data_IF_968778369127
#
_entry.id   IF_968778369127
#
_cell.length_a   1.000
_cell.length_b   1.000
_cell.length_c   1.000
_cell.angle_alpha   90.00
_cell.angle_beta   90.00
_cell.angle_gamma   90.00
#
_symmetry.space_group_name_H-M   'P 1'
#
loop_
_entity.id
_entity.type
_entity.pdbx_description
1 polymer ?
#
# COMPACT_ATOMS: atom_id res chain seq x y z
N UNK A 1 14.57 -4.96 33.51
CA UNK A 1 13.40 -4.68 33.29
C UNK A 1 13.45 -2.97 33.59
N UNK A 2 13.52 -2.46 32.28
CA UNK A 2 14.32 -1.03 32.26
C UNK A 2 12.85 -0.38 33.19
N UNK A 3 12.74 0.49 34.28
CA UNK A 3 11.61 0.92 34.74
C UNK A 3 10.32 1.81 34.23
N UNK A 4 9.45 1.71 34.18
CA UNK A 4 8.72 2.62 33.62
C UNK A 4 8.17 3.75 34.20
N UNK A 5 9.32 4.72 33.97
CA UNK A 5 8.90 5.99 34.10
C UNK A 5 7.67 6.72 33.16
N UNK A 6 6.50 6.98 33.90
CA UNK A 6 5.30 7.01 33.63
C UNK A 6 5.23 8.66 32.44
N UNK A 7 5.87 8.95 31.56
CA UNK A 7 5.41 9.40 30.68
C UNK A 7 5.09 8.19 29.24
N UNK A 8 3.65 8.48 29.12
CA UNK A 8 3.35 8.07 27.62
C UNK A 8 4.54 7.99 25.94
N UNK A 9 5.26 7.04 26.11
CA UNK A 9 6.02 7.56 24.78
C UNK A 9 5.71 6.42 23.90
N UNK A 10 4.48 5.72 23.81
CA UNK A 10 3.91 4.68 22.45
C UNK A 10 3.00 5.22 21.79
N UNK A 11 3.31 4.92 20.58
CA UNK A 11 2.35 5.19 19.07
C UNK A 11 2.34 3.73 18.85
N UNK A 12 0.66 4.13 18.59
CA UNK A 12 -0.01 2.29 17.61
C UNK A 12 -0.14 2.72 15.74
N UNK A 13 0.23 2.26 14.96
CA UNK A 13 0.28 2.57 13.97
C UNK A 13 -1.05 1.34 13.45
N UNK A 14 -1.80 1.63 12.82
CA UNK A 14 -3.20 0.96 12.21
C UNK A 14 -2.99 0.80 10.37
N UNK A 15 -3.16 -0.07 9.93
CA UNK A 15 -3.61 -0.46 8.44
C UNK A 15 -4.91 -0.76 8.81
N UNK A 16 -5.97 0.17 8.33
CA UNK A 16 -7.68 -0.92 7.78
C UNK A 16 -7.58 -0.85 6.76
N UNK A 17 -7.59 -2.07 6.17
CA UNK A 17 -7.66 -2.76 4.95
C UNK A 17 -9.17 -3.65 4.52
N UNK A 18 -9.80 -3.98 3.59
CA UNK A 18 -11.48 -3.88 3.20
C UNK A 18 -11.36 -5.86 3.90
N UNK A 19 -10.34 -6.42 4.01
CA UNK A 19 -10.19 -7.44 4.49
C UNK A 19 -9.52 -7.85 5.86
N UNK A 20 -8.47 -7.23 6.24
CA UNK A 20 -7.67 -7.39 7.29
C UNK A 20 -7.37 -5.86 7.88
N UNK A 21 -7.35 -5.94 9.32
CA UNK A 21 -7.20 -4.69 10.23
C UNK A 21 -5.61 -5.29 11.22
N UNK A 22 -4.40 -4.44 10.92
CA UNK A 22 -3.63 -4.46 11.68
C UNK A 22 -2.97 -3.56 12.53
N UNK A 23 -2.78 -3.93 13.55
CA UNK A 23 -2.54 -2.54 14.53
C UNK A 23 -0.65 -3.38 15.57
N UNK A 24 0.33 -2.48 15.23
CA UNK A 24 1.13 -2.29 15.89
C UNK A 24 2.18 -1.50 16.97
N UNK A 25 2.64 -1.77 17.64
CA UNK A 25 2.91 -0.48 18.75
C UNK A 25 4.28 -0.38 18.87
N UNK A 26 4.78 0.65 18.92
CA UNK A 26 6.10 0.93 18.59
C UNK A 26 6.42 1.81 20.02
N UNK A 27 7.63 1.56 20.31
CA UNK A 27 8.52 2.58 21.16
C UNK A 27 8.99 4.21 20.69
N UNK A 28 9.58 5.05 21.39
CA UNK A 28 10.22 6.60 20.64
C UNK A 28 10.89 6.11 19.63
N UNK A 29 11.72 5.04 19.38
CA UNK A 29 12.38 4.78 18.30
C UNK A 29 12.02 4.13 17.12
N UNK A 30 10.65 4.47 16.96
CA UNK A 30 9.67 3.52 16.26
C UNK A 30 10.15 1.64 15.75
N UNK A 31 10.84 1.37 16.83
CA UNK A 31 10.62 0.39 16.90
C UNK A 31 9.81 -0.65 17.20
N UNK A 32 8.78 -1.76 16.60
CA UNK A 32 7.76 -2.48 16.91
C UNK A 32 8.04 -3.28 17.86
N UNK A 33 7.36 -3.26 19.42
CA UNK A 33 7.28 -4.19 20.20
C UNK A 33 5.82 -4.87 20.72
N UNK A 34 4.88 -5.14 19.80
CA UNK A 34 3.93 -5.85 19.89
C UNK A 34 2.69 -5.48 18.54
N UNK A 35 1.97 -6.60 18.65
CA UNK A 35 1.21 -6.13 17.05
C UNK A 35 0.44 -7.27 17.31
N UNK A 36 -1.23 -6.86 16.87
CA UNK A 36 -2.34 -7.53 16.48
C UNK A 36 -2.99 -7.50 15.33
N UNK A 37 -3.71 -8.47 14.88
CA UNK A 37 -3.95 -8.64 13.36
C UNK A 37 -5.54 -9.50 13.47
N UNK A 38 -7.08 -8.96 12.97
CA UNK A 38 -7.67 -9.34 12.86
C UNK A 38 -8.38 -9.38 11.55
N UNK A 39 -9.73 -10.10 11.15
CA UNK A 39 -10.23 -9.93 10.05
C UNK A 39 -11.07 -8.75 9.83
N UNK A 40 -11.10 -7.35 8.72
CA UNK A 40 -11.93 -6.68 8.75
C UNK A 40 -13.82 -6.78 8.87
N UNK A 41 -13.92 -7.63 8.06
CA UNK A 41 -15.66 -8.02 7.99
C UNK A 41 -16.56 -6.77 7.73
N UNK A 42 -16.15 -6.14 6.61
CA UNK A 42 -16.64 -5.00 6.04
C UNK A 42 -18.20 -5.05 6.02
N UNK A 43 -18.36 -6.27 5.12
CA UNK A 43 -19.89 -6.60 5.70
C UNK A 43 -21.11 -6.26 6.38
N UNK A 44 -20.41 -6.05 7.48
CA UNK A 44 -21.03 -5.79 8.94
C UNK A 44 -21.54 -4.16 9.39
N UNK A 45 -20.87 -3.40 8.21
CA UNK A 45 -21.23 -2.08 8.49
C UNK A 45 -19.83 -0.72 8.96
N UNK A 46 -20.16 0.21 8.65
CA UNK A 46 -19.25 1.02 9.50
C UNK A 46 -19.31 0.77 11.02
N UNK A 47 -19.98 1.09 12.05
CA UNK A 47 -20.10 0.51 13.42
C UNK A 47 -19.14 -0.42 13.90
N UNK A 48 -19.27 -1.85 13.17
CA UNK A 48 -18.95 -2.79 13.50
C UNK A 48 -17.69 -2.98 13.07
N UNK A 49 -17.06 -2.59 11.89
CA UNK A 49 -15.44 -2.00 11.39
C UNK A 49 -15.04 -0.99 12.55
N UNK A 50 -15.60 0.06 12.98
CA UNK A 50 -14.72 0.91 13.93
C UNK A 50 -14.62 0.05 15.00
N UNK A 51 -15.93 -0.55 15.71
CA UNK A 51 -15.38 -1.51 17.37
C UNK A 51 -14.50 -2.58 17.08
N UNK A 52 -13.58 -3.23 15.52
CA UNK A 52 -12.85 -4.17 15.30
C UNK A 52 -11.68 -3.22 15.52
N UNK A 53 -11.61 -2.34 14.80
CA UNK A 53 -10.53 -1.45 14.84
C UNK A 53 -10.04 -0.62 16.02
N UNK A 54 -10.94 -0.37 16.84
CA UNK A 54 -10.27 0.00 18.30
C UNK A 54 -10.12 -1.78 18.80
N UNK A 55 -10.63 -2.61 18.51
CA UNK A 55 -10.36 -4.36 19.61
C UNK A 55 -9.00 -4.85 18.94
N UNK A 56 -8.73 -4.56 17.65
CA UNK A 56 -7.39 -4.72 17.23
C UNK A 56 -6.29 -3.77 17.96
N UNK A 57 -6.64 -2.78 18.28
CA UNK A 57 -5.53 -1.73 19.28
C UNK A 57 -5.44 -2.16 20.42
N UNK A 58 -6.81 -2.20 21.01
CA UNK A 58 -6.43 -2.52 22.53
C UNK A 58 -5.46 -4.37 22.61
N UNK A 59 -5.83 -5.13 21.70
CA UNK A 59 -5.29 -6.23 21.67
C UNK A 59 -3.93 -6.02 20.93
N UNK A 60 -3.15 -5.02 20.59
CA UNK A 60 -1.97 -5.22 20.48
C UNK A 60 -1.22 -4.91 21.59
N UNK A 61 -1.79 -3.44 22.51
CA UNK A 61 -1.15 -2.95 23.35
C UNK A 61 -1.55 -4.06 24.92
N UNK A 62 -2.25 -4.70 24.53
CA UNK A 62 -2.71 -6.04 26.04
C UNK A 62 -1.19 -6.57 25.30
N UNK A 63 -0.79 -7.14 24.63
CA UNK A 63 0.26 -7.94 23.77
C UNK A 63 1.65 -7.57 24.39
N UNK A 64 1.53 -6.18 24.39
CA UNK A 64 2.82 -5.72 25.21
C UNK A 64 3.03 -5.65 26.13
N UNK A 65 1.94 -5.58 27.09
CA UNK A 65 1.76 -5.87 28.71
C UNK A 65 1.58 -3.98 29.24
N UNK A 66 1.03 -3.22 28.00
CA UNK A 66 0.76 -1.85 28.37
C UNK A 66 -0.39 -1.49 28.42
N UNK A 67 -1.02 -0.65 29.15
CA UNK A 67 -2.27 0.26 28.88
C UNK A 67 -2.75 1.34 28.51
N UNK A 68 -3.67 1.32 27.76
CA UNK A 68 -3.76 2.42 26.65
C UNK A 68 -3.62 4.01 27.08
N UNK A 69 -3.20 4.11 28.71
CA UNK A 69 -2.91 5.14 28.98
C UNK A 69 -1.56 5.83 28.96
N UNK A 70 -0.88 4.45 28.32
CA UNK A 70 0.93 4.85 28.33
C UNK A 70 0.87 5.05 26.35
N UNK A 71 -0.10 4.97 25.40
CA UNK A 71 -0.22 5.09 24.28
C UNK A 71 -0.46 6.59 24.20
N UNK A 72 -0.02 7.57 23.45
CA UNK A 72 0.12 8.93 23.45
C UNK A 72 -0.72 9.14 22.29
N UNK A 73 -1.06 8.19 21.11
CA UNK A 73 -1.47 8.55 20.05
C UNK A 73 -1.52 7.11 19.11
N UNK A 74 -2.91 7.39 17.81
CA UNK A 74 -2.85 6.40 17.04
C UNK A 74 -2.83 6.95 15.37
N UNK A 75 -2.08 6.43 14.68
CA UNK A 75 -1.97 6.43 13.42
C UNK A 75 -2.37 5.46 12.65
N UNK A 76 -3.90 5.72 12.02
CA UNK A 76 -4.42 4.61 11.02
C UNK A 76 -4.39 5.49 9.59
N UNK A 77 -4.09 4.07 8.77
CA UNK A 77 -4.42 4.03 7.30
C UNK A 77 -5.58 3.82 7.01
N UNK A 78 -5.79 3.94 5.91
CA UNK A 78 -7.69 3.93 5.32
C UNK A 78 -7.55 3.90 3.72
N UNK A 79 -7.97 3.05 3.23
CA UNK A 79 -8.52 2.94 1.63
C UNK A 79 -8.85 3.48 0.91
N UNK A 80 -8.56 3.50 -0.15
CA UNK A 80 -9.70 5.12 -0.88
C UNK A 80 -9.30 6.50 -0.81
N UNK A 81 -10.55 7.73 -0.93
CA UNK A 81 -10.40 8.86 -1.00
C UNK A 81 -10.15 9.14 0.71
N UNK A 82 -9.29 10.15 0.99
CA UNK A 82 -9.16 10.41 2.75
C UNK A 82 -9.25 11.73 2.73
N UNK A 83 -9.31 12.54 3.39
CA UNK A 83 -9.48 14.29 3.86
C UNK A 83 -8.71 13.98 5.31
N UNK A 84 -7.24 14.03 5.16
CA UNK A 84 -6.39 14.18 6.34
C UNK A 84 -6.59 14.96 7.13
N UNK A 85 -7.25 16.04 6.66
CA UNK A 85 -7.29 17.33 7.85
C UNK A 85 -8.07 17.25 8.58
N UNK A 86 -9.35 16.52 8.05
CA UNK A 86 -10.62 16.27 8.73
C UNK A 86 -10.91 15.21 9.40
N UNK A 87 -9.63 14.04 8.84
CA UNK A 87 -9.67 12.75 9.25
C UNK A 87 -10.97 11.71 8.36
N UNK A 88 -11.20 12.12 7.79
CA UNK A 88 -12.69 11.51 7.20
C UNK A 88 -12.00 10.38 5.81
N UNK A 89 -12.76 9.55 5.73
CA UNK A 89 -12.85 8.66 4.37
C UNK A 89 -14.20 9.11 3.93
N UNK A 90 -13.75 9.74 2.57
CA UNK A 90 -14.57 10.58 1.87
C UNK A 90 -15.36 9.11 0.87
N UNK A 91 -14.08 8.20 0.89
CA UNK A 91 -15.26 7.20 -0.08
C UNK A 91 -14.13 5.81 -0.09
N UNK A 92 -14.39 4.68 0.15
CA UNK A 92 -13.63 3.47 0.27
C UNK A 92 -14.45 2.23 -0.20
N UNK A 93 -14.73 1.78 -1.79
CA UNK A 93 -15.51 0.86 -1.81
C UNK A 93 -15.02 -0.30 -1.49
N UNK A 94 -13.95 -0.56 -1.12
CA UNK A 94 -13.65 -2.20 -0.31
C UNK A 94 -14.32 -2.36 1.02
N UNK A 95 -14.56 -1.22 1.49
CA UNK A 95 -15.49 -1.14 2.97
C UNK A 95 -16.91 -0.77 3.09
N UNK A 96 -17.17 -0.35 1.80
CA UNK A 96 -18.54 -0.01 1.71
C UNK A 96 -18.38 1.22 2.57
N UNK A 97 -17.45 2.12 2.70
CA UNK A 97 -17.78 3.55 3.22
C UNK A 97 -18.03 4.86 2.17
N UNK A 98 -19.04 5.82 2.35
CA UNK A 98 -18.66 6.98 2.24
C UNK A 98 -18.67 7.56 3.27
N UNK A 99 -18.50 8.82 3.44
CA UNK A 99 -18.33 10.10 4.29
C UNK A 99 -18.13 9.86 5.53
N UNK A 100 -17.28 8.59 6.08
CA UNK A 100 -17.11 8.34 7.50
C UNK A 100 -16.39 9.25 8.05
N UNK A 101 -16.62 9.93 9.28
CA UNK A 101 -15.30 10.61 10.20
C UNK A 101 -14.96 9.60 11.00
N UNK A 102 -14.07 9.17 10.45
CA UNK A 102 -13.27 7.88 10.50
C UNK A 102 -12.35 8.70 12.61
N UNK A 103 -11.30 9.45 12.17
CA UNK A 103 -11.13 10.12 13.52
C UNK A 103 -12.03 10.35 14.38
N UNK A 104 -12.76 10.96 14.15
CA UNK A 104 -14.11 11.56 15.47
C UNK A 104 -14.25 10.49 15.93
N UNK A 105 -14.92 9.40 15.47
CA UNK A 105 -15.24 8.14 16.00
C UNK A 105 -14.19 7.06 16.42
N UNK A 106 -13.18 7.04 15.86
CA UNK A 106 -12.59 6.57 17.21
C UNK A 106 -11.60 7.39 18.20
N UNK A 107 -11.43 8.30 18.27
CA UNK A 107 -11.21 8.99 19.19
C UNK A 107 -12.70 9.06 20.40
N UNK A 108 -13.21 8.75 20.10
CA UNK A 108 -14.33 8.92 21.21
C UNK A 108 -14.47 7.53 21.73
N UNK A 109 -13.95 6.04 20.68
CA UNK A 109 -14.11 4.86 21.63
C UNK A 109 -12.35 4.86 22.51
N UNK A 110 -11.27 5.20 21.75
CA UNK A 110 -9.90 5.12 22.78
C UNK A 110 -9.83 6.41 23.53
N UNK A 111 -10.53 7.30 23.65
CA UNK A 111 -9.85 8.84 24.32
C UNK A 111 -8.37 9.17 24.47
N UNK A 112 -8.45 9.23 22.60
CA UNK A 112 -6.84 9.67 22.90
C UNK A 112 -6.80 10.20 21.31
N UNK A 113 -5.64 10.71 21.36
CA UNK A 113 -6.01 11.73 19.36
C UNK A 113 -5.43 10.25 18.08
N UNK A 114 -6.17 10.40 17.13
CA UNK A 114 -6.33 9.95 16.26
C UNK A 114 -5.44 10.35 15.04
N UNK A 115 -5.00 10.21 14.09
CA UNK A 115 -4.73 11.03 12.84
C UNK A 115 -4.87 9.70 11.84
N UNK A 116 -5.15 10.37 10.70
CA UNK A 116 -6.10 9.34 9.51
C UNK A 116 -5.33 9.71 8.34
N UNK A 117 -4.32 8.78 7.48
CA UNK A 117 -4.12 9.16 6.04
C UNK A 117 -4.40 8.40 5.13
N UNK A 118 -4.34 7.96 3.87
CA UNK A 118 -4.59 7.16 2.78
C UNK A 118 -2.80 6.19 2.96
N UNK A 119 -3.75 4.97 2.97
CA UNK A 119 -2.83 3.73 3.42
C UNK A 119 -1.85 4.10 2.46
N UNK A 120 -1.77 3.95 1.06
CA UNK A 120 -0.72 3.76 0.02
C UNK A 120 0.65 5.38 0.41
N UNK A 121 -0.31 6.54 1.00
CA UNK A 121 0.62 7.46 1.54
C UNK A 121 1.46 7.21 2.71
N UNK A 122 0.62 6.51 3.73
CA UNK A 122 1.72 5.45 5.18
C UNK A 122 2.66 5.00 4.50
N UNK A 123 2.23 3.62 3.47
CA UNK A 123 2.96 3.08 3.40
C UNK A 123 4.70 4.14 2.50
N UNK A 124 3.82 4.81 1.74
CA UNK A 124 5.39 5.32 1.43
C UNK A 124 6.01 6.28 2.63
N UNK A 125 5.41 7.16 3.50
CA UNK A 125 5.90 7.53 4.64
C UNK A 125 6.68 6.76 5.30
N UNK A 126 6.42 5.51 5.86
CA UNK A 126 7.26 4.09 5.79
C UNK A 126 8.12 3.98 5.90
N UNK A 127 8.14 3.85 4.33
CA UNK A 127 9.41 3.89 3.56
C UNK A 127 10.86 4.93 3.50
N UNK A 128 10.30 5.73 3.58
CA UNK A 128 10.75 7.48 3.65
C UNK A 128 11.75 7.28 4.69
N UNK A 129 10.90 7.48 5.71
CA UNK A 129 11.42 7.32 7.14
C UNK A 129 11.91 6.21 7.22
N UNK A 130 11.55 5.28 7.57
CA UNK A 130 12.00 3.83 8.20
C UNK A 130 13.14 2.99 7.63
N UNK A 131 12.92 3.10 6.24
CA UNK A 131 13.96 2.18 5.25
C UNK A 131 14.97 3.49 4.55
N UNK A 132 14.54 4.36 4.54
CA UNK A 132 15.66 5.22 3.83
C UNK A 132 16.23 6.55 4.61
N UNK A 133 16.09 6.51 6.10
CA UNK A 133 16.38 7.50 6.84
C UNK A 133 15.55 9.18 6.94
N UNK A 134 15.01 9.02 6.14
CA UNK A 134 14.40 10.12 5.48
C UNK A 134 15.14 11.11 4.90
N UNK A 135 16.26 10.61 4.06
CA UNK A 135 17.57 11.10 2.89
C UNK A 135 16.80 11.84 2.26
N UNK A 136 16.41 10.66 1.40
CA UNK A 136 15.27 11.60 0.20
C UNK A 136 14.57 12.95 -0.06
N UNK A 137 14.60 13.84 -0.96
CA UNK A 137 13.97 14.70 -0.77
C UNK A 137 12.07 14.99 -1.32
N UNK A 138 13.15 14.15 -2.39
CA UNK A 138 11.64 13.60 -3.24
C UNK A 138 12.08 12.13 -3.65
N UNK A 139 11.23 11.05 -3.06
CA UNK A 139 10.82 10.16 -3.73
C UNK A 139 9.35 9.63 -3.55
N UNK A 140 8.82 8.70 -4.75
CA UNK A 140 7.63 8.17 -5.01
C UNK A 140 7.89 6.66 -4.53
N UNK A 141 6.48 6.46 -3.39
CA UNK A 141 6.37 5.28 -3.38
C UNK A 141 5.45 4.47 -4.26
N UNK A 142 5.54 3.45 -5.29
CA UNK A 142 4.51 3.21 -6.10
C UNK A 142 4.36 1.48 -5.29
N UNK A 143 2.96 1.22 -4.73
CA UNK A 143 2.84 0.43 -4.58
C UNK A 143 1.83 -0.96 -5.40
N UNK A 144 2.63 -1.78 -5.61
CA UNK A 144 1.59 -3.03 -6.82
C UNK A 144 0.87 -3.78 -6.16
N UNK A 145 -0.66 -4.23 -5.71
CA UNK A 145 -1.29 -4.92 -4.77
C UNK A 145 -2.63 -5.27 -5.58
N UNK A 146 -3.55 -5.58 -5.43
CA UNK A 146 -4.84 -5.58 -5.83
C UNK A 146 -5.04 -4.50 -6.51
N UNK A 147 -4.88 -3.21 -6.36
CA UNK A 147 -4.74 -2.40 -7.27
C UNK A 147 -3.81 -1.82 -7.12
N UNK A 148 -3.34 -0.41 -7.42
CA UNK A 148 -2.27 0.74 -7.88
C UNK A 148 -2.07 1.55 -7.29
N UNK A 149 -1.81 1.84 -5.86
CA UNK A 149 -1.58 3.63 -5.41
C UNK A 149 -0.07 4.04 -5.80
N UNK A 150 0.55 4.92 -5.04
CA UNK A 150 0.83 6.00 -4.47
C UNK A 150 1.00 6.80 -3.68
N UNK A 151 2.66 7.05 -2.49
CA UNK A 151 2.55 8.38 -1.67
C UNK A 151 3.71 9.24 -2.49
N UNK A 152 3.90 10.25 -2.69
CA UNK A 152 4.75 11.01 -2.93
C UNK A 152 5.30 12.10 -1.81
N UNK A 153 6.64 11.83 -1.48
CA UNK A 153 7.38 12.49 -0.55
C UNK A 153 8.37 13.62 -1.81
N UNK A 154 7.59 15.31 -1.23
CA UNK A 154 8.34 16.46 -2.12
C UNK A 154 8.90 17.35 -1.34
N UNK A 155 9.94 17.35 -1.59
CA UNK A 155 10.86 18.15 -0.16
C UNK A 155 10.97 17.84 1.08
N UNK A 156 11.05 16.34 1.08
CA UNK A 156 11.37 16.16 2.67
C UNK A 156 10.01 15.51 3.13
N UNK A 157 8.73 15.83 2.88
CA UNK A 157 7.91 15.56 3.38
C UNK A 157 6.14 15.15 2.22
N UNK A 158 5.10 14.78 2.97
CA UNK A 158 4.17 13.98 2.62
C UNK A 158 3.36 14.56 1.29
N UNK A 159 3.47 14.38 -0.08
CA UNK A 159 2.33 15.53 -0.91
C UNK A 159 1.38 15.01 -0.83
N UNK A 160 0.02 15.27 -0.77
CA UNK A 160 -1.47 15.38 -0.53
C UNK A 160 -2.21 16.09 -1.77
N UNK A 161 -1.65 17.00 -2.27
CA UNK A 161 -2.56 18.06 -2.98
C UNK A 161 -3.40 19.00 -2.30
N UNK A 162 -4.20 19.52 -3.15
CA UNK A 162 -5.69 20.71 -2.67
C UNK A 162 -6.30 19.80 -2.14
N UNK A 163 -6.94 18.69 -2.72
CA UNK A 163 -7.75 17.64 -2.52
C UNK A 163 -7.54 16.52 -1.62
N UNK A 164 -6.34 16.53 -1.07
CA UNK A 164 -6.16 15.09 -0.15
C UNK A 164 -5.32 13.89 -1.40
N UNK A 165 -5.68 13.91 -2.40
CA UNK A 165 -5.85 12.99 -3.59
C UNK A 165 -4.92 12.71 -4.36
N UNK A 166 -3.42 13.88 -4.61
CA UNK A 166 -2.49 13.25 -5.40
C UNK A 166 -1.44 11.98 -4.98
N UNK A 167 -1.04 11.26 -5.72
CA UNK A 167 -0.52 9.83 -5.78
C UNK A 167 -1.60 8.95 -6.39
N UNK A 168 -2.86 9.35 -6.75
CA UNK A 168 -3.78 8.38 -7.33
C UNK A 168 -2.97 8.11 -8.76
N UNK A 169 -2.18 7.41 -9.33
CA UNK A 169 -1.45 7.37 -10.19
C UNK A 169 -1.87 6.38 -10.84
N UNK A 170 -2.63 5.30 -9.89
CA UNK A 170 -3.47 3.95 -10.72
C UNK A 170 -4.59 4.16 -11.59
N UNK A 171 -4.83 5.65 -11.41
CA UNK A 171 -5.96 5.60 -12.52
C UNK A 171 -5.26 6.81 -13.49
N UNK A 172 -4.12 6.87 -14.26
CA UNK A 172 -3.43 7.62 -15.05
C UNK A 172 -3.64 7.00 -16.05
N UNK A 173 -3.97 7.30 -17.41
CA UNK A 173 -4.20 6.53 -18.69
C UNK A 173 -2.96 6.39 -19.02
N UNK A 174 -2.56 5.08 -19.19
CA UNK A 174 -1.20 4.82 -20.16
C UNK A 174 -1.84 3.77 -21.14
N UNK A 175 -2.89 3.53 -20.98
CA UNK A 175 -3.29 2.92 -22.49
C UNK A 175 -4.33 3.52 -23.19
N UNK A 176 -4.40 3.96 -23.64
CA UNK A 176 -5.82 4.37 -24.55
C UNK A 176 -6.30 3.58 -25.37
N UNK A 177 -7.47 3.42 -24.99
CA UNK A 177 -8.45 2.50 -25.09
C UNK A 177 -8.73 1.18 -24.90
N UNK A 178 -7.80 1.16 -23.63
CA UNK A 178 -7.40 -0.02 -22.63
C UNK A 178 -8.27 -0.61 -22.06
N UNK A 179 -8.24 -1.52 -21.00
CA UNK A 179 -9.56 -1.78 -20.34
C UNK A 179 -10.29 -1.23 -19.28
N UNK A 180 -11.60 -1.72 -19.09
CA UNK A 180 -12.09 -0.29 -18.14
C UNK A 180 -11.85 -1.14 -17.25
N UNK A 181 -11.72 0.36 -16.28
CA UNK A 181 -10.89 0.34 -14.96
C UNK A 181 -12.47 0.60 -13.63
N UNK A 182 -12.02 -0.02 -12.60
CA UNK A 182 -13.58 0.08 -11.92
C UNK A 182 -13.32 1.48 -11.23
N UNK A 183 -13.07 2.80 -11.61
CA UNK A 183 -13.07 4.06 -11.21
C UNK A 183 -14.10 4.72 -12.31
N UNK A 184 -14.28 3.85 -13.57
CA UNK A 184 -15.31 4.46 -14.65
C UNK A 184 -14.14 4.50 -15.85
N UNK A 185 -12.93 5.25 -15.92
CA UNK A 185 -12.25 5.41 -17.36
C UNK A 185 -11.69 3.89 -17.93
N UNK A 186 -10.94 4.15 -18.84
CA UNK A 186 -10.60 3.14 -19.70
C UNK A 186 -9.06 3.25 -19.98
N UNK A 187 -8.30 2.02 -19.46
CA UNK A 187 -6.97 1.92 -20.13
C UNK A 187 -6.24 2.91 -18.54
N UNK A 188 -6.39 3.13 -17.58
CA UNK A 188 -6.13 3.12 -16.28
C UNK A 188 -5.08 2.21 -16.50
N UNK A 189 -3.79 2.71 -15.69
CA UNK A 189 -2.08 2.09 -14.92
C UNK A 189 -2.93 0.84 -14.12
N UNK A 190 -4.00 1.16 -13.38
CA UNK A 190 -4.42 -0.53 -12.13
C UNK A 190 -5.13 -1.11 -13.40
N UNK A 191 -5.74 -0.92 -14.48
CA UNK A 191 -6.39 -1.60 -15.19
C UNK A 191 -5.81 -2.86 -16.33
N UNK A 192 -4.47 -2.38 -16.48
CA UNK A 192 -3.40 -2.95 -17.04
C UNK A 192 -2.34 -3.70 -16.52
N UNK A 193 -1.80 -3.44 -15.14
CA UNK A 193 -0.86 -3.91 -14.43
C UNK A 193 -1.14 -3.85 -12.77
N UNK A 194 -2.11 -3.94 -12.35
CA UNK A 194 -2.47 -4.49 -10.99
C UNK A 194 -2.25 -6.06 -10.80
N UNK A 195 -2.37 -6.10 -9.58
CA UNK A 195 -2.76 -7.74 -9.64
C UNK A 195 -4.13 -8.51 -10.10
N UNK A 196 -5.02 -7.61 -9.58
CA UNK A 196 -6.49 -7.91 -10.34
C UNK A 196 -6.36 -8.15 -11.75
N UNK A 197 -5.45 -7.28 -12.22
CA UNK A 197 -5.55 -6.71 -14.25
C UNK A 197 -4.41 -8.12 -14.96
N UNK A 198 -3.46 -8.49 -13.87
CA UNK A 198 -2.99 -9.68 -14.27
C UNK A 198 -3.40 -11.80 -14.24
N UNK A 199 -4.49 -11.52 -13.21
CA UNK A 199 -5.16 -12.61 -12.60
C UNK A 199 -6.63 -12.36 -13.78
N UNK A 200 -7.28 -11.14 -14.27
CA UNK A 200 -8.21 -11.07 -15.07
C UNK A 200 -7.93 -12.04 -16.66
N UNK A 201 -6.20 -11.40 -16.56
CA UNK A 201 -5.80 -11.69 -18.53
C UNK A 201 -5.22 -13.24 -18.20
N UNK A 202 -4.86 -13.86 -17.15
CA UNK A 202 -4.74 -15.21 -16.87
C UNK A 202 -5.97 -15.74 -17.03
N UNK A 203 -7.19 -15.34 -16.24
CA UNK A 203 -8.18 -16.18 -16.40
C UNK A 203 -9.22 -16.01 -17.89
N UNK A 204 -8.41 -14.84 -18.89
CA UNK A 204 -9.09 -14.56 -19.97
C UNK A 204 -8.34 -15.65 -21.17
N UNK A 205 -6.84 -15.72 -21.03
CA UNK A 205 -6.38 -16.43 -21.50
C UNK A 205 -6.92 -17.84 -21.34
N UNK A 206 -6.80 -18.24 -20.34
CA UNK A 206 -7.23 -19.89 -20.15
C UNK A 206 -8.63 -19.65 -21.15
N UNK A 207 -9.78 -19.04 -21.01
CA UNK A 207 -10.93 -19.07 -21.58
C UNK A 207 -10.62 -19.21 -23.21
N UNK A 208 -9.78 -18.58 -23.54
CA UNK A 208 -9.32 -18.60 -25.30
C UNK A 208 -8.57 -19.74 -25.37
N UNK A 209 -8.23 -20.88 -24.91
CA UNK A 209 -7.32 -22.03 -25.03
C UNK A 209 -5.66 -22.14 -24.39
N UNK A 210 -5.13 -20.86 -23.64
CA UNK A 210 -4.18 -21.06 -23.08
C UNK A 210 -3.93 -22.12 -22.45
N UNK A 211 -2.93 -22.62 -22.18
CA UNK A 211 -2.35 -23.74 -21.11
C UNK A 211 -1.42 -23.17 -19.80
N UNK A 212 -1.62 -23.86 -18.87
CA UNK A 212 -1.12 -23.16 -17.55
C UNK A 212 -0.77 -24.02 -16.41
N UNK A 213 0.40 -24.24 -15.79
CA UNK A 213 0.42 -25.22 -14.78
C UNK A 213 -0.42 -24.56 -13.76
N UNK A 214 -0.77 -23.40 -13.40
CA UNK A 214 -1.68 -23.17 -12.67
C UNK A 214 -2.62 -23.92 -12.02
N UNK A 215 -3.32 -24.55 -13.74
CA UNK A 215 -4.69 -25.59 -13.44
C UNK A 215 -4.44 -26.73 -12.80
N UNK A 216 -3.45 -26.86 -12.62
CA UNK A 216 -2.88 -28.17 -12.30
C UNK A 216 -3.02 -28.39 -10.82
N UNK A 217 -2.68 -27.39 -10.01
CA UNK A 217 -3.11 -26.65 -8.39
C UNK A 217 -3.70 -26.28 -8.01
N UNK A 218 -5.08 -25.40 -9.07
CA UNK A 218 -6.18 -24.27 -8.35
C UNK A 218 -7.21 -24.79 -8.95
N UNK A 219 -6.97 -25.89 -10.07
CA UNK A 219 -7.84 -26.65 -10.87
C UNK A 219 -8.36 -25.33 -11.98
N UNK A 220 -9.52 -24.82 -12.99
CA UNK A 220 -9.68 -24.36 -14.13
C UNK A 220 -9.88 -22.91 -13.51
N UNK A 221 -10.70 -22.73 -12.50
CA UNK A 221 -11.27 -21.61 -12.04
C UNK A 221 -10.51 -20.58 -11.30
N UNK A 222 -9.06 -21.02 -10.83
CA UNK A 222 -8.04 -20.37 -10.72
C UNK A 222 -8.74 -19.55 -8.87
N UNK A 223 -9.69 -19.80 -8.69
CA UNK A 223 -9.94 -19.09 -7.52
C UNK A 223 -9.46 -18.63 -6.19
N UNK A 224 -8.48 -19.52 -5.65
CA UNK A 224 -7.12 -19.08 -4.78
C UNK A 224 -6.22 -18.38 -5.16
N UNK A 225 -6.01 -17.82 -6.62
CA UNK A 225 -4.82 -17.75 -7.02
C UNK A 225 -4.12 -16.52 -6.33
N UNK A 226 -2.61 -16.33 -5.78
CA UNK A 226 -1.87 -15.92 -5.57
C UNK A 226 -1.07 -15.06 -6.29
N UNK A 227 -0.50 -14.35 -6.36
CA UNK A 227 1.07 -13.25 -6.65
C UNK A 227 2.19 -14.74 -6.38
N UNK A 228 2.50 -15.41 -5.25
CA UNK A 228 3.20 -16.29 -4.58
C UNK A 228 3.34 -17.54 -5.84
N UNK A 229 1.93 -18.06 -6.43
CA UNK A 229 1.36 -19.27 -7.42
C UNK A 229 2.08 -18.67 -8.75
N UNK A 230 2.38 -17.39 -8.92
CA UNK A 230 2.45 -16.70 -10.36
C UNK A 230 4.07 -17.08 -10.37
N UNK A 231 4.92 -16.67 -9.55
CA UNK A 231 5.95 -17.05 -9.27
C UNK A 231 6.48 -18.40 -9.76
N UNK A 232 6.16 -19.07 -8.71
CA UNK A 232 5.60 -20.85 -9.13
C UNK A 232 5.81 -21.67 -10.37
N UNK A 233 4.88 -20.79 -11.38
CA UNK A 233 4.31 -21.16 -12.62
C UNK A 233 4.98 -20.67 -13.47
N UNK A 234 5.94 -19.07 -13.34
CA UNK A 234 7.44 -19.13 -14.20
C UNK A 234 8.48 -19.86 -13.64
N UNK A 235 8.81 -20.25 -13.10
CA UNK A 235 9.99 -20.79 -12.19
C UNK A 235 9.55 -22.63 -12.85
N UNK A 236 8.34 -23.11 -12.88
CA UNK A 236 8.43 -24.43 -14.03
C UNK A 236 8.42 -24.36 -15.33
N UNK A 237 8.59 -23.03 -15.55
CA UNK A 237 8.48 -22.58 -17.38
C UNK A 237 7.36 -22.54 -18.02
N UNK A 238 6.41 -21.69 -17.31
CA UNK A 238 5.57 -21.75 -17.58
C UNK A 238 5.10 -20.16 -18.37
N UNK A 239 5.46 -20.36 -19.87
CA UNK A 239 5.35 -19.21 -20.78
C UNK A 239 4.30 -17.91 -20.72
N UNK A 240 3.15 -18.93 -20.54
CA UNK A 240 1.78 -17.96 -20.72
C UNK A 240 1.66 -16.68 -19.70
N UNK A 241 1.91 -17.51 -18.56
CA UNK A 241 2.05 -16.62 -16.93
C UNK A 241 3.48 -15.80 -17.09
N UNK A 242 4.67 -16.12 -17.64
CA UNK A 242 5.98 -15.26 -17.48
C UNK A 242 5.37 -14.02 -18.63
N UNK A 243 4.88 -14.38 -19.87
CA UNK A 243 4.16 -13.28 -20.67
C UNK A 243 3.45 -12.08 -20.07
N UNK A 244 2.19 -12.47 -19.50
CA UNK A 244 1.24 -11.92 -18.85
C UNK A 244 2.14 -11.04 -17.78
N UNK A 245 2.88 -11.56 -16.90
CA UNK A 245 3.66 -11.10 -16.00
C UNK A 245 4.49 -9.93 -16.56
N UNK A 246 5.74 -10.03 -17.51
CA UNK A 246 6.83 -9.54 -18.31
C UNK A 246 5.86 -8.23 -18.78
N UNK A 247 4.36 -8.54 -19.63
CA UNK A 247 4.03 -7.48 -20.23
C UNK A 247 3.49 -6.31 -19.00
N UNK A 248 2.85 -7.07 -18.04
CA UNK A 248 2.53 -6.24 -16.59
C UNK A 248 3.41 -5.26 -15.64
N UNK A 249 4.86 -5.90 -16.24
CA UNK A 249 6.12 -5.28 -15.85
C UNK A 249 6.59 -4.05 -16.63
N UNK A 250 6.17 -4.10 -18.02
CA UNK A 250 6.49 -3.26 -18.85
C UNK A 250 5.57 -2.31 -18.82
N UNK A 251 4.27 -1.89 -18.26
CA UNK A 251 3.31 -1.05 -17.82
C UNK A 251 3.53 -0.69 -16.85
N UNK A 252 4.13 -1.02 -15.70
CA UNK A 252 4.96 -0.50 -14.46
C UNK A 252 5.97 0.48 -14.86
N UNK A 253 7.11 -0.13 -15.86
CA UNK A 253 8.00 0.40 -16.04
C UNK A 253 7.49 1.98 -17.07
N UNK A 254 6.77 2.09 -17.77
CA UNK A 254 6.17 2.92 -18.44
C UNK A 254 5.63 4.03 -17.50
N UNK A 255 4.82 3.54 -16.30
CA UNK A 255 4.42 4.48 -15.53
C UNK A 255 5.58 5.01 -14.72
N UNK A 256 6.20 4.36 -14.27
CA UNK A 256 8.08 4.84 -13.42
C UNK A 256 8.48 5.91 -14.46
N UNK A 257 8.77 5.98 -15.76
CA UNK A 257 9.48 6.58 -16.48
C UNK A 257 8.64 7.64 -16.56
N UNK A 258 7.40 7.53 -16.42
CA UNK A 258 6.47 9.07 -16.65
C UNK A 258 6.89 9.78 -15.15
N UNK A 259 6.38 9.12 -14.18
CA UNK A 259 6.85 9.77 -12.94
C UNK A 259 8.07 10.51 -12.69
N UNK A 260 8.84 9.66 -13.32
CA UNK A 260 10.58 10.33 -13.23
C UNK A 260 10.29 11.48 -13.83
N UNK A 261 10.01 11.41 -15.23
CA UNK A 261 9.63 13.08 -16.21
C UNK A 261 8.82 13.82 -15.70
N UNK A 262 7.89 13.69 -14.63
CA UNK A 262 7.14 14.56 -14.28
C UNK A 262 7.65 14.99 -12.74
N UNK A 263 8.41 14.17 -11.98
CA UNK A 263 8.55 14.78 -10.82
C UNK A 263 9.89 14.70 -10.25
N UNK A 264 11.01 14.43 -10.93
CA UNK A 264 12.54 14.11 -10.98
C UNK A 264 12.62 13.50 -9.72
N UNK A 265 12.17 12.47 -9.17
CA UNK A 265 12.68 12.24 -7.86
C UNK A 265 14.22 11.06 -7.47
N UNK A 266 14.58 11.37 -6.27
CA UNK A 266 15.86 11.06 -6.12
C UNK A 266 15.71 9.18 -5.75
N UNK A 267 14.07 8.70 -5.43
CA UNK A 267 13.63 7.39 -5.46
C UNK A 267 12.86 7.02 -5.42
N UNK A 268 12.66 6.03 -6.50
CA UNK A 268 11.58 4.99 -6.69
C UNK A 268 11.60 4.05 -5.70
N UNK A 269 10.26 3.59 -5.00
CA UNK A 269 10.52 2.75 -4.67
C UNK A 269 9.42 1.74 -4.84
N UNK A 270 9.25 0.67 -5.58
CA UNK A 270 8.17 -0.08 -5.41
C UNK A 270 7.66 -1.08 -4.21
N UNK A 271 6.84 -1.05 -4.42
CA UNK A 271 6.35 -2.27 -2.87
C UNK A 271 4.99 -2.61 -3.45
N UNK A 272 4.50 -3.71 -2.59
CA UNK A 272 2.96 -4.00 -2.82
C UNK A 272 3.24 -5.55 -2.86
N UNK A 273 2.24 -6.57 -2.89
CA UNK A 273 2.02 -8.30 -3.00
C UNK A 273 2.78 -8.31 -4.51
N UNK A 274 2.62 -7.86 -5.72
CA UNK A 274 2.97 -8.17 -6.57
C UNK A 274 4.42 -8.60 -6.65
N UNK A 275 5.34 -6.78 -6.11
CA UNK A 275 7.03 -6.97 -5.97
C UNK A 275 7.05 -7.77 -5.02
N UNK A 276 6.63 -7.67 -3.68
CA UNK A 276 6.88 -9.04 -2.69
C UNK A 276 7.53 -10.21 -3.28
N UNK A 277 6.23 -10.53 -4.34
CA UNK A 277 6.37 -12.25 -4.68
C UNK A 277 6.87 -12.26 -6.34
N UNK A 278 6.95 -11.29 -6.45
CA UNK A 278 7.97 -11.56 -8.30
C UNK A 278 9.19 -10.53 -8.60
N UNK A 279 9.52 -9.70 -7.42
CA UNK A 279 11.04 -9.60 -7.64
C UNK A 279 11.29 -9.57 -8.15
N UNK A 280 11.98 -10.73 -7.87
CA UNK A 280 13.53 -11.17 -9.28
C UNK A 280 13.22 -11.49 -10.83
N UNK A 281 11.55 -11.71 -11.17
CA UNK A 281 11.04 -11.74 -12.22
C UNK A 281 10.29 -10.78 -12.96
N UNK A 282 10.22 -9.33 -12.07
CA UNK A 282 9.58 -7.83 -12.81
C UNK A 282 10.45 -6.87 -12.42
N UNK A 283 11.40 -6.46 -11.74
CA UNK A 283 12.08 -5.23 -11.45
C UNK A 283 13.47 -5.63 -12.60
N UNK A 284 14.04 -6.33 -13.15
CA UNK A 284 15.18 -5.54 -14.51
C UNK A 284 14.21 -5.54 -15.72
N UNK A 285 12.75 -6.12 -15.77
CA UNK A 285 12.05 -5.57 -16.88
C UNK A 285 11.54 -3.78 -16.63
N UNK A 286 11.42 -3.75 -15.16
CA UNK A 286 10.76 -2.58 -15.05
C UNK A 286 11.20 -1.76 -15.12
N UNK A 287 12.78 -2.00 -14.28
CA UNK A 287 13.68 -0.81 -14.26
C UNK A 287 14.13 -0.23 -16.27
N UNK A 288 14.35 -1.22 -16.53
CA UNK A 288 14.85 -1.29 -18.33
C UNK A 288 13.50 -0.25 -18.69
N UNK A 289 12.36 -0.74 -18.78
CA UNK A 289 11.15 0.03 -19.46
C UNK A 289 11.14 1.46 -18.55
N UNK A 290 11.47 1.55 -17.14
CA UNK A 290 11.70 2.98 -17.10
C UNK A 290 12.78 3.64 -17.56
N UNK A 291 13.43 3.00 -17.79
CA UNK A 291 14.73 4.05 -18.33
C UNK A 291 14.72 4.38 -19.83
N UNK A 292 13.92 3.33 -20.08
CA UNK A 292 13.65 3.62 -22.21
C UNK A 292 12.94 4.86 -22.34
N UNK A 293 11.84 4.83 -21.64
CA UNK A 293 11.07 6.19 -21.25
C UNK A 293 11.21 7.49 -20.78
N UNK A 294 12.43 7.89 -20.05
CA UNK A 294 12.72 8.60 -19.03
C UNK A 294 13.39 9.86 -20.21
N UNK A 295 13.23 11.10 -20.28
CA UNK A 295 14.07 11.98 -21.14
C UNK A 295 15.88 11.58 -20.78
N UNK A 296 16.41 11.52 -21.98
CA UNK A 296 17.99 10.84 -21.34
C UNK A 296 18.76 12.34 -20.98
N UNK A 297 19.46 11.60 -20.01
CA UNK A 297 20.23 12.59 -19.30
C UNK A 297 20.06 13.18 -17.74
N UNK A 298 18.46 13.25 -17.03
CA UNK A 298 17.68 13.23 -16.28
C UNK A 298 17.54 12.47 -15.34
N UNK A 299 18.54 11.10 -15.05
CA UNK A 299 18.67 9.81 -14.23
C UNK A 299 20.09 10.13 -13.39
N UNK A 300 20.58 11.12 -13.39
CA UNK A 300 21.60 11.35 -12.70
C UNK A 300 21.81 11.09 -11.04
N UNK A 301 21.38 9.92 -10.58
CA UNK A 301 21.66 9.87 -8.89
C UNK A 301 20.11 8.96 -8.62
N UNK A 302 19.07 8.96 -9.65
CA UNK A 302 18.02 8.20 -9.64
C UNK A 302 18.23 6.88 -9.21
N UNK A 303 17.58 6.07 -8.02
CA UNK A 303 17.52 4.98 -7.72
C UNK A 303 16.30 4.43 -7.76
N UNK A 304 16.05 3.43 -8.51
CA UNK A 304 14.89 1.95 -8.68
C UNK A 304 14.87 1.10 -7.78
N UNK A 305 13.95 0.79 -6.71
CA UNK A 305 14.69 -0.13 -6.15
C UNK A 305 12.78 -1.05 -5.77
N UNK A 306 13.05 -1.88 -4.74
CA UNK A 306 12.00 -2.76 -4.01
C UNK A 306 12.22 -2.61 -2.63
N UNK A 307 11.02 -2.02 -1.91
CA UNK A 307 11.29 -2.12 -0.11
C UNK A 307 10.89 -3.19 -0.11
N UNK A 308 11.77 -3.53 1.14
CA UNK A 308 12.03 -4.40 2.16
C UNK A 308 10.63 -4.97 3.41
N UNK A 309 9.50 -3.48 3.39
CA UNK A 309 9.45 -3.06 4.76
C UNK A 309 7.69 -4.13 4.50
N UNK A 310 7.32 -4.87 3.15
CA UNK A 310 6.39 -5.78 3.39
C UNK A 310 4.84 -5.23 3.61
N UNK A 311 4.42 -6.06 4.48
CA UNK A 311 2.70 -6.05 4.89
C UNK A 311 3.03 -5.66 6.35
N UNK A 312 4.14 -4.88 6.66
CA UNK A 312 3.92 -3.84 7.87
C UNK A 312 4.12 -2.56 7.65
N UNK A 313 4.35 -2.80 5.90
CA UNK A 313 4.92 -0.25 5.69
C UNK A 313 3.72 0.25 6.34
N UNK A 314 2.37 0.05 6.25
CA UNK A 314 1.00 0.68 6.79
C UNK A 314 1.15 0.97 8.74
N UNK A 315 1.53 -0.28 9.11
CA UNK A 315 1.48 -0.18 10.30
C UNK A 315 2.61 1.00 10.95
N UNK A 316 4.06 0.83 10.16
CA UNK A 316 5.20 1.44 10.41
C UNK A 316 4.98 3.01 9.94
N UNK A 317 4.08 3.36 8.97
CA UNK A 317 3.60 4.65 8.57
C UNK A 317 2.58 4.71 9.36
N UNK A 318 1.78 4.26 9.96
CA UNK A 318 0.91 4.73 10.68
C UNK A 318 1.56 5.26 12.28
N UNK A 319 2.46 4.55 12.29
CA UNK A 319 3.36 4.91 13.73
C UNK A 319 4.39 6.33 13.69
N UNK A 320 4.60 6.35 12.32
CA UNK A 320 5.16 7.55 11.97
C UNK A 320 4.62 9.17 11.84
N UNK A 321 3.10 8.99 11.44
CA UNK A 321 2.16 9.80 11.25
C UNK A 321 1.98 10.33 12.75
N UNK A 322 1.42 9.16 13.99
CA UNK A 322 0.92 9.39 15.07
C UNK A 322 2.13 9.98 15.74
N UNK A 323 3.48 9.52 15.70
CA UNK A 323 4.95 10.44 16.16
C UNK A 323 5.06 11.90 15.76
N UNK A 324 4.53 12.40 14.94
CA UNK A 324 4.50 13.45 13.87
C UNK A 324 3.52 14.68 14.50
N UNK A 325 2.02 13.76 14.72
CA UNK A 325 0.81 14.75 15.17
C UNK A 325 0.98 15.27 16.33
N UNK A 326 1.73 13.92 16.77
CA UNK A 326 1.52 13.87 18.55
C UNK A 326 2.45 14.88 19.57
N UNK A 327 3.22 15.38 18.53
CA UNK A 327 4.66 16.98 18.89
C UNK A 327 3.39 18.02 18.86
#
# INVERSE_FOLDING_TARGET
MPEANGNSDFVVGVDLGGTKIQAGVYDARLSLIGSAKISTKAERGVGAVLDRVSRCIKDAVDECNLGMKQVRAVGIGAPGAVDAEDGRVIFAPNLDWKDVPLRKELEKRLDMPVFVENDCNLCALAVHVHELGGKPRHMIGLFIGTGIGAGLILNGELFTGHTHSAGEVGHMVILAGGPRCGCGNDGCFEAVASRTAIFKRIAAGLKDGEKTVLTETLGENLKDLRSGDLRRAIRRGDKFVAKVVEEAANYIGLAVGNLINIFSPEVVMLGGGVIEALEQEVMPTIIKSALDHVLPGTTKGLEIMASKLADNAGIVGGAVLARRGAK
#
